data_IF_446646336101
#
_entry.id   IF_446646336101
#
_cell.length_a   1.000
_cell.length_b   1.000
_cell.length_c   1.000
_cell.angle_alpha   90.00
_cell.angle_beta   90.00
_cell.angle_gamma   90.00
#
_symmetry.space_group_name_H-M   'P 1'
#
loop_
_entity.id
_entity.type
_entity.pdbx_description
1 polymer ?
#
# COMPACT_ATOMS: atom_id res chain seq x y z
N UNK A 1 10.86 -14.09 -7.87
CA UNK A 1 9.46 -14.70 -8.35
C UNK A 1 8.61 -14.20 -7.18
N UNK A 2 7.65 -13.84 -7.94
CA UNK A 2 6.32 -13.23 -6.94
C UNK A 2 5.72 -14.35 -6.71
N UNK A 3 5.11 -14.68 -5.34
CA UNK A 3 4.75 -15.96 -4.85
C UNK A 3 3.15 -15.62 -4.80
N UNK A 4 2.06 -16.29 -4.91
CA UNK A 4 0.17 -16.71 -4.88
C UNK A 4 -0.14 -15.38 -5.22
N UNK A 5 0.54 -14.34 -5.71
CA UNK A 5 -0.49 -13.47 -6.03
C UNK A 5 -2.28 -14.06 -6.56
N UNK A 6 -2.84 -13.24 -6.39
CA UNK A 6 -4.50 -13.89 -6.79
C UNK A 6 -4.68 -13.46 -8.32
N UNK A 7 -5.69 -14.15 -9.30
CA UNK A 7 -5.80 -14.17 -10.42
C UNK A 7 -6.29 -12.29 -10.27
N UNK A 8 -6.41 -11.67 -10.98
CA UNK A 8 -6.54 -10.34 -10.69
C UNK A 8 -6.70 -9.96 -12.35
N UNK A 9 -7.98 -9.60 -12.91
CA UNK A 9 -8.70 -9.06 -14.14
C UNK A 9 -9.06 -7.56 -13.89
N UNK A 10 -9.36 -7.62 -15.54
CA UNK A 10 -9.46 -5.50 -16.04
C UNK A 10 -8.38 -5.60 -17.27
N UNK A 11 -8.87 -3.92 -17.07
CA UNK A 11 -7.99 -3.26 -18.48
C UNK A 11 -6.31 -3.37 -18.36
N UNK A 12 -5.27 -3.25 -18.79
CA UNK A 12 -4.15 -3.03 -18.82
C UNK A 12 -3.70 -2.21 -17.85
N UNK A 13 -2.45 -1.87 -16.77
CA UNK A 13 -1.72 -1.25 -16.37
C UNK A 13 -0.70 -1.15 -16.87
N UNK A 14 -0.44 0.27 -17.24
CA UNK A 14 0.95 0.94 -17.71
C UNK A 14 1.77 1.19 -16.91
N UNK A 15 3.18 0.87 -17.44
CA UNK A 15 4.13 0.99 -16.56
C UNK A 15 5.39 1.37 -16.85
N UNK A 16 5.95 3.10 -16.13
CA UNK A 16 7.13 3.49 -16.92
C UNK A 16 8.00 3.47 -15.96
N UNK A 17 8.82 4.40 -16.75
CA UNK A 17 10.22 4.54 -15.17
C UNK A 17 10.72 5.86 -15.75
N UNK A 18 10.65 6.81 -14.49
CA UNK A 18 11.47 8.09 -14.34
C UNK A 18 12.25 8.41 -13.44
N UNK A 19 13.22 9.01 -13.11
CA UNK A 19 14.23 9.03 -12.18
C UNK A 19 14.64 10.17 -11.37
N UNK A 20 15.01 9.96 -9.96
CA UNK A 20 14.70 10.80 -9.05
C UNK A 20 13.38 11.41 -8.71
N UNK A 21 12.77 10.49 -8.49
CA UNK A 21 10.88 10.77 -8.15
C UNK A 21 10.57 11.47 -6.87
N UNK A 22 9.64 12.54 -7.52
CA UNK A 22 9.59 13.52 -5.70
C UNK A 22 8.33 13.56 -6.13
N UNK A 23 7.12 14.00 -4.90
CA UNK A 23 5.98 14.26 -4.74
C UNK A 23 5.89 15.74 -3.72
N UNK A 24 5.10 16.23 -4.58
CA UNK A 24 5.04 17.87 -4.21
C UNK A 24 3.56 18.16 -4.53
N UNK A 25 2.13 18.47 -3.70
CA UNK A 25 1.10 19.16 -3.88
C UNK A 25 0.09 18.36 -4.78
N UNK A 26 0.34 17.09 -5.00
CA UNK A 26 -0.26 16.28 -5.27
C UNK A 26 -0.05 15.54 -6.69
N UNK A 27 1.37 16.14 -7.27
CA UNK A 27 1.84 16.21 -8.86
C UNK A 27 3.29 15.55 -8.55
N UNK A 28 3.50 14.25 -8.74
CA UNK A 28 4.54 13.46 -9.23
C UNK A 28 5.55 14.70 -10.30
N UNK A 29 7.02 15.01 -9.37
CA UNK A 29 8.46 15.57 -10.29
C UNK A 29 9.43 14.16 -10.33
N UNK A 30 9.92 14.52 -11.80
CA UNK A 30 11.00 13.73 -11.97
C UNK A 30 12.39 15.04 -11.86
N UNK A 31 13.79 14.22 -12.41
CA UNK A 31 14.78 14.73 -12.01
C UNK A 31 14.70 16.60 -11.10
N UNK A 32 14.02 16.66 -9.80
CA UNK A 32 14.27 17.74 -9.62
C UNK A 32 13.75 17.17 -7.86
N UNK A 33 15.23 16.18 -7.24
CA UNK A 33 15.36 16.11 -5.99
C UNK A 33 15.00 17.02 -4.97
N UNK A 34 15.56 18.39 -4.98
CA UNK A 34 15.51 19.17 -3.75
C UNK A 34 14.07 19.29 -4.08
N UNK A 35 13.36 19.37 -4.54
CA UNK A 35 11.72 19.63 -4.44
C UNK A 35 11.16 18.73 -4.09
N UNK A 36 10.12 18.64 -3.08
CA UNK A 36 9.13 17.78 -2.96
C UNK A 36 10.09 16.80 -1.72
N UNK A 37 8.98 15.82 -1.76
CA UNK A 37 9.06 14.27 -1.01
C UNK A 37 9.82 13.08 -2.02
N UNK A 38 11.35 12.27 -1.83
CA UNK A 38 11.11 11.49 -2.64
C UNK A 38 10.64 10.33 -2.31
N UNK A 39 10.26 9.89 -3.07
CA UNK A 39 9.14 8.59 -3.57
C UNK A 39 9.73 7.45 -4.84
N UNK A 40 9.39 6.57 -3.99
CA UNK A 40 10.01 5.25 -5.18
C UNK A 40 8.82 5.06 -6.54
N UNK A 41 7.86 5.21 -5.93
CA UNK A 41 7.11 4.80 -7.09
C UNK A 41 5.63 5.85 -7.41
N UNK A 42 4.87 5.84 -8.12
CA UNK A 42 3.72 6.66 -7.71
C UNK A 42 2.78 5.86 -8.46
N UNK A 43 1.36 6.00 -8.14
CA UNK A 43 0.21 4.98 -8.55
C UNK A 43 -1.02 6.67 -8.89
N UNK A 44 -1.53 5.87 -10.68
CA UNK A 44 -2.42 7.13 -10.93
C UNK A 44 -3.69 5.80 -11.63
N UNK A 45 -4.61 5.95 -10.50
CA UNK A 45 -5.51 4.79 -10.42
C UNK A 45 -6.64 5.21 -11.59
N UNK A 46 -6.74 6.28 -11.82
CA UNK A 46 -7.64 6.69 -13.01
C UNK A 46 -6.81 6.82 -14.83
N UNK A 47 -5.50 6.80 -14.35
CA UNK A 47 -4.85 6.56 -15.51
C UNK A 47 -4.55 5.43 -16.27
N UNK A 48 -4.55 4.68 -15.14
CA UNK A 48 -4.13 2.86 -15.00
C UNK A 48 -2.62 3.10 -15.67
N UNK A 49 -2.01 3.82 -14.62
CA UNK A 49 -0.54 3.87 -14.92
C UNK A 49 0.33 4.03 -13.63
N UNK A 50 1.59 3.77 -13.31
CA UNK A 50 2.20 3.79 -12.45
C UNK A 50 3.84 4.09 -13.15
N UNK A 51 3.97 4.71 -12.35
CA UNK A 51 5.58 5.57 -12.71
C UNK A 51 6.49 4.78 -11.26
N UNK A 52 7.70 4.08 -11.35
CA UNK A 52 8.70 3.38 -11.30
C UNK A 52 9.91 4.64 -11.33
N UNK A 53 10.54 4.73 -9.64
CA UNK A 53 12.25 5.28 -9.90
C UNK A 53 12.81 4.11 -10.65
N UNK A 54 13.72 4.62 -11.49
CA UNK A 54 14.84 3.96 -12.32
C UNK A 54 15.67 3.16 -10.86
N UNK A 55 16.07 4.03 -10.13
CA UNK A 55 17.07 3.21 -8.94
C UNK A 55 16.22 1.69 -8.32
N UNK A 56 15.36 1.68 -8.45
CA UNK A 56 14.36 0.65 -8.30
C UNK A 56 14.75 -0.68 -9.45
N UNK A 57 15.16 -0.66 -10.90
CA UNK A 57 15.59 -1.59 -11.80
C UNK A 57 16.87 -1.88 -11.44
N UNK A 58 18.24 -1.64 -9.96
CA UNK A 58 19.38 -2.17 -9.68
C UNK A 58 18.58 -3.04 -8.16
N UNK A 59 17.42 -2.52 -7.78
CA UNK A 59 17.08 -3.57 -6.38
C UNK A 59 15.88 -4.08 -6.76
N UNK A 60 16.21 -5.62 -6.92
CA UNK A 60 14.87 -6.69 -7.59
C UNK A 60 14.04 -6.81 -6.15
N UNK A 61 14.50 -7.21 -5.20
CA UNK A 61 13.76 -7.43 -3.87
C UNK A 61 12.37 -6.21 -3.96
N UNK A 62 13.04 -4.50 -3.85
CA UNK A 62 12.83 -3.84 -3.43
C UNK A 62 11.64 -3.52 -4.53
N UNK A 63 12.44 -3.48 -5.62
CA UNK A 63 11.30 -3.14 -7.11
C UNK A 63 9.83 -4.01 -6.83
N UNK A 64 10.03 -5.38 -6.42
CA UNK A 64 8.96 -6.26 -6.44
C UNK A 64 8.24 -5.96 -4.98
N UNK A 65 8.84 -5.43 -3.74
CA UNK A 65 7.75 -5.00 -2.73
C UNK A 65 6.89 -3.72 -3.55
N UNK A 66 7.10 -2.62 -4.15
CA UNK A 66 6.68 -1.54 -4.82
C UNK A 66 5.84 -1.59 -5.67
N UNK A 67 6.59 -2.59 -6.51
CA UNK A 67 5.17 -2.82 -7.79
C UNK A 67 4.45 -3.49 -7.27
N UNK A 68 3.95 -4.39 -6.55
CA UNK A 68 3.29 -4.66 -5.41
C UNK A 68 1.89 -4.42 -4.98
N UNK A 69 2.79 -3.55 -4.33
CA UNK A 69 2.14 -2.31 -3.30
C UNK A 69 1.53 -1.91 -4.64
N UNK A 70 1.85 -0.97 -5.27
CA UNK A 70 1.59 -0.06 -6.30
C UNK A 70 0.48 -0.59 -7.35
N UNK A 71 0.71 -2.16 -7.91
CA UNK A 71 -0.85 -2.82 -8.24
C UNK A 71 -1.79 -2.87 -7.25
N UNK A 72 -1.77 -3.23 -5.83
CA UNK A 72 -2.57 -3.03 -5.07
C UNK A 72 -3.42 -2.10 -4.85
N UNK A 73 -3.03 -0.61 -5.03
CA UNK A 73 -3.63 0.55 -5.16
C UNK A 73 -5.18 0.36 -6.36
N UNK A 74 -4.78 -0.40 -7.31
CA UNK A 74 -5.74 -0.80 -8.52
C UNK A 74 -7.12 -1.81 -8.01
N UNK A 75 -6.63 -2.20 -6.76
CA UNK A 75 -7.31 -3.62 -6.82
C UNK A 75 -8.39 -2.89 -5.58
N UNK A 76 -7.72 -1.93 -4.82
CA UNK A 76 -8.58 -1.18 -3.53
C UNK A 76 -10.10 -0.42 -3.89
N UNK A 77 -9.91 -0.19 -4.69
CA UNK A 77 -11.22 0.59 -4.88
C UNK A 77 -11.87 -0.67 -6.11
N UNK A 78 -11.79 -1.70 -6.12
CA UNK A 78 -12.12 -2.70 -7.19
C UNK A 78 -12.87 -4.07 -6.13
N UNK A 79 -12.45 -4.24 -4.80
CA UNK A 79 -12.96 -4.84 -3.62
C UNK A 79 -14.39 -4.63 -3.27
N UNK A 80 -15.04 -3.63 -3.79
CA UNK A 80 -16.31 -2.87 -3.08
C UNK A 80 -16.18 -2.48 -2.11
N UNK A 81 -17.57 -1.83 -1.41
CA UNK A 81 -17.49 -1.52 -0.28
C UNK A 81 -17.35 -2.58 1.15
N UNK A 82 -18.49 -3.70 0.94
CA UNK A 82 -18.28 -4.65 2.04
C UNK A 82 -16.73 -4.99 2.66
N UNK A 83 -16.24 -5.22 1.29
CA UNK A 83 -14.64 -6.04 1.46
C UNK A 83 -14.28 -4.74 1.78
N UNK A 84 -14.21 -3.64 1.75
CA UNK A 84 -13.04 -2.37 2.18
C UNK A 84 -13.28 -2.05 3.76
N UNK A 85 -14.90 -2.02 4.40
CA UNK A 85 -15.46 -1.39 5.62
C UNK A 85 -14.80 -3.06 6.47
N UNK A 86 -14.38 -3.98 5.70
CA UNK A 86 -14.02 -5.24 7.00
C UNK A 86 -12.75 -5.04 6.90
N UNK A 87 -11.96 -4.98 5.99
CA UNK A 87 -10.55 -4.86 6.28
C UNK A 87 -10.13 -3.34 7.39
N UNK A 88 -11.13 -2.85 6.75
CA UNK A 88 -10.94 -1.06 7.69
C UNK A 88 -11.43 -1.52 9.37
N UNK A 89 -12.62 -2.68 9.24
CA UNK A 89 -13.04 -3.34 11.12
C UNK A 89 -11.70 -3.68 11.45
N UNK A 90 -11.17 -4.66 10.79
CA UNK A 90 -9.92 -5.60 11.23
C UNK A 90 -8.59 -5.01 12.07
N UNK A 91 -8.34 -3.65 11.24
CA UNK A 91 -6.92 -2.22 11.07
C UNK A 91 -8.15 -1.85 12.82
N UNK A 92 -8.89 -1.38 12.34
CA UNK A 92 -9.37 -0.62 13.91
C UNK A 92 -9.52 -1.81 14.88
N UNK A 93 -9.55 -3.04 14.69
CA UNK A 93 -9.52 -3.30 16.11
C UNK A 93 -7.75 -3.70 16.42
N UNK A 94 -7.19 -3.80 15.54
CA UNK A 94 -5.56 -3.83 15.53
C UNK A 94 -4.88 -2.45 16.33
N UNK A 95 -5.84 -0.84 16.22
CA UNK A 95 -5.12 -0.11 16.64
C UNK A 95 -5.86 0.22 17.90
N UNK A 96 -7.47 -0.42 18.34
CA UNK A 96 -7.71 -0.13 19.71
C UNK A 96 -6.95 -1.40 20.35
N UNK A 97 -6.41 -2.23 20.47
CA UNK A 97 -5.19 -3.30 21.00
C UNK A 97 -4.08 -2.62 20.85
N UNK A 98 -3.76 -1.60 20.63
CA UNK A 98 -2.46 -1.45 20.66
C UNK A 98 -1.33 -1.72 19.86
N UNK A 99 -1.70 -2.03 18.45
CA UNK A 99 -0.73 -2.95 17.72
C UNK A 99 0.98 -2.08 17.07
N UNK A 100 1.67 -2.57 17.66
CA UNK A 100 2.77 -1.68 16.74
C UNK A 100 2.96 -2.14 15.41
N UNK A 101 3.83 -1.59 14.85
CA UNK A 101 4.75 -1.37 13.74
C UNK A 101 3.41 -1.55 12.49
N UNK A 102 3.92 -2.25 11.60
CA UNK A 102 3.69 -2.22 10.15
C UNK A 102 4.57 -3.16 9.10
N UNK A 103 3.28 -3.08 7.74
CA UNK A 103 4.35 -4.26 6.93
C UNK A 103 4.83 -3.43 5.78
N UNK A 104 4.88 -2.10 5.89
CA UNK A 104 5.43 -1.25 5.00
C UNK A 104 5.88 0.03 5.29
N UNK A 105 6.80 0.53 4.57
CA UNK A 105 7.06 2.54 5.02
C UNK A 105 5.50 3.01 4.91
N UNK A 106 4.93 2.88 3.55
CA UNK A 106 3.84 3.98 3.17
C UNK A 106 2.49 3.81 4.28
N UNK A 107 2.54 2.36 4.92
CA UNK A 107 1.82 2.37 6.24
C UNK A 107 2.05 2.98 7.50
N UNK A 108 3.35 2.43 7.44
CA UNK A 108 3.93 2.95 8.88
C UNK A 108 4.02 4.78 9.12
N UNK A 109 3.79 5.21 7.93
CA UNK A 109 3.86 6.61 7.87
C UNK A 109 2.24 7.29 8.14
N UNK A 110 1.89 6.87 6.99
CA UNK A 110 0.44 7.16 7.20
C UNK A 110 -0.35 7.11 8.82
N UNK A 111 0.18 6.23 9.71
CA UNK A 111 0.00 5.99 10.49
C UNK A 111 0.56 6.44 11.53
N UNK A 112 1.60 7.14 11.61
CA UNK A 112 2.10 8.67 12.12
C UNK A 112 1.49 9.75 11.74
N UNK A 113 1.07 10.03 10.29
CA UNK A 113 -0.05 11.03 10.15
C UNK A 113 -0.89 11.21 10.64
N UNK A 114 -1.57 9.89 10.51
CA UNK A 114 -2.98 9.90 11.43
C UNK A 114 -2.83 10.27 13.13
N UNK A 115 -1.96 9.93 13.51
CA UNK A 115 -1.28 10.05 15.31
C UNK A 115 -1.39 11.71 15.48
N UNK A 116 -0.72 12.43 14.17
CA UNK A 116 -0.41 13.99 13.98
C UNK A 116 -1.50 14.61 14.07
N UNK A 117 -2.80 13.83 13.57
CA UNK A 117 -3.73 14.45 12.72
C UNK A 117 -4.79 14.13 14.47
N UNK A 118 -4.68 13.61 15.51
CA UNK A 118 -5.43 13.99 16.44
C UNK A 118 -6.14 15.04 17.01
N UNK A 119 -5.62 15.91 16.68
CA UNK A 119 -6.01 17.60 17.16
C UNK A 119 -6.98 18.17 15.67
N UNK A 120 -6.66 17.74 14.76
CA UNK A 120 -7.09 18.29 13.57
C UNK A 120 -8.77 18.43 13.63
N UNK A 121 -9.12 18.85 12.40
CA UNK A 121 -11.11 18.81 12.33
C UNK A 121 -10.77 17.16 11.89
N UNK A 122 -12.23 16.86 12.33
CA UNK A 122 -13.09 15.68 11.83
C UNK A 122 -13.02 14.89 10.37
N UNK A 123 -12.92 15.97 9.62
CA UNK A 123 -12.91 16.02 8.56
C UNK A 123 -11.32 15.35 7.99
N UNK A 124 -10.42 15.96 8.28
CA UNK A 124 -8.92 15.73 8.45
C UNK A 124 -8.55 14.40 8.81
N UNK A 125 -9.05 14.00 10.07
CA UNK A 125 -9.04 12.71 10.85
C UNK A 125 -9.49 11.79 9.97
N UNK A 126 -10.82 11.92 8.86
CA UNK A 126 -11.03 10.66 8.28
C UNK A 126 -10.35 10.67 7.17
N UNK A 127 -9.73 11.90 6.14
CA UNK A 127 -9.23 11.56 5.12
C UNK A 127 -7.95 10.69 5.34
N UNK A 128 -7.28 11.20 6.72
CA UNK A 128 -5.79 10.32 7.04
C UNK A 128 -6.47 8.95 7.83
N UNK A 129 -7.31 8.72 7.82
CA UNK A 129 -7.51 7.17 8.36
C UNK A 129 -8.40 6.45 7.46
N UNK A 130 -8.71 6.99 6.62
CA UNK A 130 -8.83 6.29 4.26
C UNK A 130 -7.52 5.97 4.10
N UNK A 131 -6.09 6.61 4.16
CA UNK A 131 -5.04 7.13 3.81
C UNK A 131 -4.29 5.47 4.20
N UNK A 132 -4.61 5.72 5.51
CA UNK A 132 -4.06 4.85 5.93
C UNK A 132 -4.47 3.38 5.93
N UNK A 133 -5.69 3.04 6.04
CA UNK A 133 -6.30 1.53 5.56
C UNK A 133 -5.90 1.39 4.23
N UNK A 134 -5.88 2.13 3.50
CA UNK A 134 -5.53 1.93 1.70
C UNK A 134 -4.19 1.11 1.99
N UNK A 135 -3.36 2.50 2.62
CA UNK A 135 -1.98 2.32 2.68
C UNK A 135 -1.67 0.70 3.55
N UNK A 136 -1.85 0.52 4.25
CA UNK A 136 -2.40 -0.52 5.06
C UNK A 136 -2.28 -2.04 4.68
N UNK A 137 -3.83 -1.70 3.53
CA UNK A 137 -3.94 -3.22 2.68
C UNK A 137 -3.00 -3.41 1.75
N UNK A 138 -2.63 -2.03 0.87
CA UNK A 138 -1.71 -2.50 -0.56
C UNK A 138 0.22 -3.17 0.65
N UNK A 139 0.72 -2.65 1.36
CA UNK A 139 1.55 -2.38 2.00
C UNK A 139 1.34 -4.30 2.67
N UNK A 140 0.21 -4.97 3.28
CA UNK A 140 0.19 -6.54 3.34
C UNK A 140 0.13 -7.20 2.18
N UNK A 141 -0.60 -6.36 1.23
CA UNK A 141 -0.58 -7.31 0.07
C UNK A 141 1.10 -7.55 -0.86
N UNK A 142 1.66 -6.36 -0.83
CA UNK A 142 3.34 -6.18 -0.85
C UNK A 142 4.11 -7.63 0.11
N UNK A 143 3.68 -7.33 0.82
CA UNK A 143 4.48 -8.27 2.30
C UNK A 143 3.78 -9.67 1.88
N UNK A 144 2.93 -10.41 1.30
CA UNK A 144 2.37 -11.70 1.11
C UNK A 144 3.19 -11.76 -0.68
N UNK A 145 2.67 -11.10 -1.23
CA UNK A 145 2.75 -11.58 -2.87
C UNK A 145 4.34 -11.27 -3.73
N UNK A 146 5.09 -10.60 -2.91
CA UNK A 146 6.52 -10.06 -3.59
C UNK A 146 7.73 -11.36 -3.66
N UNK A 147 7.14 -11.91 -2.61
CA UNK A 147 7.91 -13.31 -2.14
C UNK A 147 9.46 -12.70 -1.93
N UNK A 148 9.20 -12.10 -0.69
CA UNK A 148 10.23 -10.83 -0.31
C UNK A 148 10.17 -11.72 1.39
N UNK A 149 10.80 -12.82 1.67
CA UNK A 149 10.51 -13.18 3.23
C UNK A 149 11.05 -12.47 4.39
N UNK A 150 12.11 -11.54 4.55
CA UNK A 150 12.26 -10.55 5.58
C UNK A 150 12.50 -9.27 4.91
N UNK A 151 12.15 -8.39 5.18
CA UNK A 151 12.11 -6.35 4.74
C UNK A 151 12.27 -5.85 5.96
N UNK A 152 13.14 -4.98 6.46
CA UNK A 152 13.72 -4.30 7.88
C UNK A 152 11.75 -3.54 8.14
N UNK A 153 11.23 -3.14 6.80
CA UNK A 153 10.11 -2.60 7.59
C UNK A 153 9.17 -3.32 8.21
N UNK A 154 8.73 -4.92 7.74
CA UNK A 154 8.38 -5.50 8.40
C UNK A 154 8.17 -5.52 9.80
N UNK A 155 7.42 -4.54 10.66
CA UNK A 155 7.38 -4.51 11.71
C UNK A 155 6.03 -5.10 12.82
N UNK A 156 5.09 -5.51 12.55
CA UNK A 156 3.92 -5.81 12.36
C UNK A 156 4.03 -6.99 13.13
N UNK A 157 3.57 -7.32 14.80
CA UNK A 157 3.38 -7.64 15.54
C UNK A 157 2.72 -9.18 14.87
N UNK A 158 3.50 -10.97 14.62
CA UNK A 158 2.80 -11.89 14.24
C UNK A 158 0.91 -11.81 14.26
N UNK A 159 0.32 -11.62 15.35
CA UNK A 159 -0.89 -11.87 15.41
C UNK A 159 -1.40 -11.02 14.31
N UNK A 160 -1.45 -10.55 14.49
CA UNK A 160 -1.88 -9.12 13.68
C UNK A 160 -1.93 -9.46 12.21
N UNK A 161 -0.23 -9.38 11.70
CA UNK A 161 0.32 -10.67 10.26
C UNK A 161 -1.14 -11.90 9.89
N UNK A 162 -0.74 -12.71 10.65
CA UNK A 162 -1.85 -13.70 10.93
C UNK A 162 -3.49 -13.70 10.73
N UNK A 163 -3.85 -12.17 11.16
CA UNK A 163 -5.20 -11.66 10.49
C UNK A 163 -5.45 -11.34 9.61
N UNK A 164 -4.75 -10.42 8.93
CA UNK A 164 -4.40 -9.70 7.74
C UNK A 164 -4.30 -10.91 7.20
N UNK A 165 -3.64 -11.88 7.05
CA UNK A 165 -3.20 -13.15 6.44
C UNK A 165 -4.49 -13.67 5.62
N UNK A 166 -4.99 -14.20 7.12
CA UNK A 166 -6.64 -14.73 6.97
C UNK A 166 -7.67 -14.11 6.32
N UNK A 167 -8.04 -12.81 6.21
CA UNK A 167 -8.55 -11.53 5.58
C UNK A 167 -8.67 -11.59 3.91
N UNK A 168 -6.93 -11.69 3.84
CA UNK A 168 -6.56 -12.30 2.20
C UNK A 168 -6.85 -13.32 1.27
N UNK A 169 -6.54 -14.26 2.45
CA UNK A 169 -6.94 -15.79 1.80
C UNK A 169 -8.59 -15.72 1.62
N UNK A 170 -8.86 -15.61 2.38
CA UNK A 170 -10.57 -15.36 2.57
C UNK A 170 -11.67 -14.40 1.76
N UNK A 171 -11.11 -13.26 0.86
CA UNK A 171 -11.11 -12.64 0.16
C UNK A 171 -11.61 -12.73 -1.32
N UNK A 172 -10.14 -13.28 -1.14
CA UNK A 172 -9.48 -13.63 -2.69
C UNK A 172 -9.34 -15.08 -3.39
N UNK A 173 -9.81 -15.94 -1.99
CA UNK A 173 -10.28 -17.61 -2.41
C UNK A 173 -11.42 -17.71 -2.81
N UNK A 174 -12.78 -16.51 -2.53
CA UNK A 174 -14.01 -16.46 -2.70
C UNK A 174 -14.03 -16.35 -4.44
N UNK A 175 -13.48 -16.37 -4.83
CA UNK A 175 -13.60 -16.41 -6.58
C UNK A 175 -13.96 -14.72 -7.07
N UNK A 176 -14.11 -14.12 -5.96
CA UNK A 176 -14.58 -12.24 -6.21
C UNK A 176 -13.57 -11.87 -6.89
N UNK A 177 -13.51 -12.35 -8.28
CA UNK A 177 -12.81 -11.64 -9.21
C UNK A 177 -12.60 -10.18 -9.15
N UNK A 178 -11.42 -9.74 -8.92
CA UNK A 178 -11.33 -8.09 -8.50
C UNK A 178 -10.67 -7.93 -10.05
#
# INVERSE_FOLDING_TARGET
>A
MLVGLPELSGRPIFVSVGSQLTAHGGKLLSGSPDRGTQIHAASFVHDRHIVLDSYLLSRPYLLRLILVHEIFHFVWPRLGNPARAAYEELVSVERDCGARGELGESAALSKLSLKAAANCTNDNRRVRWRDYICESFCDTAAWLYAGVGRHREFTLGQRWRDRRTEWFRTVFSQGRGC
#
